data_IF_685297129225
#
_entry.id   IF_685297129225
#
_cell.length_a   1.000
_cell.length_b   1.000
_cell.length_c   1.000
_cell.angle_alpha   90.00
_cell.angle_beta   90.00
_cell.angle_gamma   90.00
#
_symmetry.space_group_name_H-M   'P 1'
#
loop_
_entity.id
_entity.type
_entity.pdbx_description
1 polymer ?
#
# COMPACT_ATOMS: atom_id res chain seq x y z
N UNK A 1 7.23 -2.63 -18.36
CA UNK A 1 7.15 -2.14 -17.00
C UNK A 1 8.43 -1.00 -16.94
N UNK A 2 8.47 -0.05 -15.89
CA UNK A 2 9.95 0.92 -16.09
C UNK A 2 10.76 0.20 -15.71
N UNK A 3 12.09 0.36 -16.05
CA UNK A 3 12.70 0.22 -15.70
C UNK A 3 13.93 0.07 -14.19
N UNK A 4 13.10 0.81 -13.55
CA UNK A 4 13.30 0.95 -12.31
C UNK A 4 12.08 0.62 -11.13
N UNK A 5 11.07 -0.02 -11.58
CA UNK A 5 10.22 -0.82 -10.98
C UNK A 5 9.99 -2.06 -10.55
N UNK A 6 9.66 -2.19 -9.75
CA UNK A 6 9.31 -3.58 -8.93
C UNK A 6 8.11 -4.42 -9.88
N UNK A 7 8.71 -5.43 -10.92
CA UNK A 7 7.51 -5.69 -11.83
C UNK A 7 7.52 -7.54 -11.36
N UNK A 8 6.41 -7.90 -11.61
CA UNK A 8 6.05 -9.29 -11.09
C UNK A 8 5.12 -9.77 -12.41
N UNK A 9 5.45 -11.44 -12.99
CA UNK A 9 4.49 -11.75 -13.59
C UNK A 9 3.71 -12.96 -13.35
N UNK A 10 2.54 -12.75 -13.65
CA UNK A 10 1.64 -14.08 -12.83
C UNK A 10 1.81 -14.96 -14.47
N UNK A 11 2.01 -16.16 -14.36
CA UNK A 11 1.72 -17.46 -15.60
C UNK A 11 0.98 -17.95 -15.13
N UNK A 12 -0.17 -18.19 -15.63
CA UNK A 12 -1.46 -19.31 -15.31
C UNK A 12 -1.63 -20.20 -16.44
N UNK A 13 -1.32 -21.21 -16.32
CA UNK A 13 -1.17 -23.15 -17.01
C UNK A 13 -1.93 -23.90 -16.95
N UNK A 14 -2.44 -24.23 -18.11
CA UNK A 14 -3.57 -25.80 -17.85
C UNK A 14 -2.78 -26.87 -18.49
N UNK A 15 -1.48 -26.61 -19.10
CA UNK A 15 -0.59 -27.73 -19.19
C UNK A 15 0.75 -27.17 -19.64
N UNK A 16 1.47 -28.28 -19.87
CA UNK A 16 2.85 -28.31 -20.44
C UNK A 16 3.35 -27.89 -21.66
N UNK A 17 4.62 -27.20 -21.85
CA UNK A 17 5.31 -27.00 -23.16
C UNK A 17 5.35 -28.39 -23.92
N UNK A 18 4.74 -28.22 -25.30
CA UNK A 18 4.73 -29.44 -26.05
C UNK A 18 5.45 -29.49 -27.66
N UNK A 19 6.04 -27.63 -27.96
CA UNK A 19 6.28 -27.26 -28.89
C UNK A 19 8.21 -27.07 -29.27
N UNK A 20 8.87 -28.42 -28.76
CA UNK A 20 10.62 -28.68 -27.79
C UNK A 20 10.66 -27.07 -27.93
N UNK A 21 10.27 -26.58 -27.08
CA UNK A 21 10.71 -25.11 -26.29
C UNK A 21 11.37 -25.29 -24.84
N UNK A 22 11.83 -24.46 -24.15
CA UNK A 22 12.57 -24.39 -23.01
C UNK A 22 12.38 -23.39 -21.96
N UNK A 23 10.64 -23.94 -21.89
CA UNK A 23 10.34 -21.86 -20.72
C UNK A 23 11.16 -22.04 -19.57
N UNK A 24 11.95 -23.36 -19.57
CA UNK A 24 12.57 -22.63 -17.68
C UNK A 24 13.84 -21.90 -18.53
N UNK A 25 14.18 -22.07 -19.81
CA UNK A 25 15.67 -21.39 -20.12
C UNK A 25 14.91 -19.92 -20.03
N UNK A 26 13.85 -19.48 -20.74
CA UNK A 26 12.90 -18.22 -20.96
C UNK A 26 13.30 -17.53 -19.59
N UNK A 27 12.40 -18.02 -18.67
CA UNK A 27 12.09 -17.71 -17.25
C UNK A 27 13.29 -17.37 -16.64
N UNK A 28 14.32 -17.67 -16.56
CA UNK A 28 15.71 -17.57 -16.13
C UNK A 28 16.11 -16.44 -17.04
N UNK A 29 16.39 -16.04 -18.40
CA UNK A 29 16.75 -14.87 -19.46
C UNK A 29 15.66 -14.26 -18.63
N UNK A 30 14.89 -14.19 -18.55
CA UNK A 30 14.10 -12.92 -18.19
C UNK A 30 14.29 -12.56 -16.43
N UNK A 31 14.57 -13.32 -15.78
CA UNK A 31 15.32 -12.66 -14.49
C UNK A 31 16.89 -12.49 -15.15
N UNK A 32 17.00 -12.54 -15.94
CA UNK A 32 18.65 -11.67 -16.17
C UNK A 32 18.77 -10.93 -16.92
N UNK A 33 17.61 -10.72 -17.90
CA UNK A 33 17.49 -9.19 -18.15
C UNK A 33 17.60 -8.17 -17.51
N UNK A 34 17.58 -7.96 -16.22
CA UNK A 34 17.77 -6.70 -15.29
C UNK A 34 16.42 -6.15 -14.89
N UNK A 35 15.28 -6.92 -15.59
CA UNK A 35 13.85 -6.07 -15.61
C UNK A 35 13.60 -6.85 -14.52
N UNK A 36 13.41 -6.78 -12.95
CA UNK A 36 13.52 -7.22 -11.36
C UNK A 36 11.63 -7.86 -11.73
N UNK A 37 11.78 -8.93 -12.57
CA UNK A 37 10.74 -9.54 -12.69
C UNK A 37 10.52 -10.33 -12.15
N UNK A 38 9.32 -11.02 -11.08
CA UNK A 38 9.60 -12.34 -10.36
C UNK A 38 8.46 -13.24 -11.13
N UNK A 39 8.48 -14.37 -11.20
CA UNK A 39 7.52 -15.00 -11.94
C UNK A 39 6.73 -15.95 -11.13
N UNK A 40 5.48 -15.77 -10.64
CA UNK A 40 4.88 -16.46 -10.26
C UNK A 40 3.57 -17.63 -11.18
N UNK A 41 3.81 -18.68 -10.99
CA UNK A 41 2.75 -19.41 -11.97
C UNK A 41 2.17 -20.35 -11.23
N UNK A 42 0.93 -20.33 -11.51
CA UNK A 42 -0.07 -21.21 -11.38
C UNK A 42 -0.44 -21.85 -12.32
N UNK A 43 -0.31 -23.52 -11.61
CA UNK A 43 -1.37 -24.56 -12.35
C UNK A 43 -2.51 -25.08 -12.58
N UNK A 44 -3.35 -24.75 -13.69
CA UNK A 44 -4.69 -24.80 -13.16
C UNK A 44 -4.99 -26.53 -13.63
N UNK A 45 -5.67 -27.09 -13.04
CA UNK A 45 -5.81 -28.43 -13.02
C UNK A 45 -4.85 -29.23 -13.61
N UNK A 46 -3.78 -29.47 -13.60
CA UNK A 46 -2.94 -30.11 -14.33
C UNK A 46 -1.93 -31.28 -13.45
N UNK A 47 -1.00 -32.49 -14.76
CA UNK A 47 -1.53 -33.26 -13.56
C UNK A 47 0.30 -33.15 -13.27
N UNK A 48 1.04 -34.29 -12.56
CA UNK A 48 2.35 -34.41 -12.12
C UNK A 48 3.72 -33.64 -12.86
N UNK A 49 3.51 -34.36 -13.70
CA UNK A 49 4.22 -34.16 -14.57
C UNK A 49 4.39 -32.79 -15.09
N UNK A 50 3.37 -32.21 -15.42
CA UNK A 50 3.19 -31.00 -15.84
C UNK A 50 3.74 -29.75 -15.09
N UNK A 51 2.85 -30.30 -13.85
CA UNK A 51 3.07 -29.29 -12.36
C UNK A 51 4.87 -29.61 -12.17
N UNK A 52 5.46 -30.35 -12.27
CA UNK A 52 6.93 -30.14 -12.03
C UNK A 52 7.82 -29.35 -12.89
N UNK A 53 6.92 -29.19 -14.21
CA UNK A 53 7.82 -28.01 -15.33
C UNK A 53 7.40 -27.18 -14.73
N UNK A 54 6.13 -26.35 -14.32
CA UNK A 54 5.34 -24.96 -14.08
C UNK A 54 6.13 -24.60 -12.76
N UNK A 55 6.65 -25.75 -11.83
CA UNK A 55 7.79 -25.36 -10.02
C UNK A 55 9.13 -24.94 -11.09
N UNK A 56 9.69 -25.72 -11.85
CA UNK A 56 10.77 -25.38 -12.72
C UNK A 56 10.87 -24.19 -13.35
N UNK A 57 9.95 -23.36 -13.48
CA UNK A 57 9.27 -22.27 -14.48
C UNK A 57 9.23 -21.43 -13.05
N UNK A 58 8.61 -21.37 -12.31
CA UNK A 58 8.70 -20.41 -11.20
C UNK A 58 9.70 -20.33 -11.04
N UNK A 59 10.15 -21.07 -10.15
CA UNK A 59 11.91 -21.28 -8.91
C UNK A 59 12.72 -20.81 -10.35
N UNK A 60 13.09 -21.06 -11.89
CA UNK A 60 13.82 -20.33 -12.74
C UNK A 60 13.46 -18.66 -12.68
N UNK A 61 12.68 -18.47 -12.45
CA UNK A 61 11.62 -17.00 -12.45
C UNK A 61 11.82 -16.35 -11.38
N UNK A 62 12.64 -17.06 -10.20
CA UNK A 62 12.76 -16.39 -8.94
C UNK A 62 10.97 -16.24 -8.44
N UNK A 63 9.90 -16.66 -8.92
CA UNK A 63 8.69 -16.83 -8.48
C UNK A 63 8.38 -17.99 -7.78
N UNK A 64 7.27 -17.97 -7.15
CA UNK A 64 6.44 -19.40 -6.71
C UNK A 64 5.46 -19.92 -7.37
N UNK A 65 5.26 -21.32 -7.19
CA UNK A 65 4.34 -22.04 -7.89
C UNK A 65 2.86 -22.25 -7.25
N UNK A 66 1.63 -22.31 -7.57
CA UNK A 66 0.51 -22.03 -7.02
C UNK A 66 -0.61 -23.49 -7.56
N UNK A 67 -1.36 -24.05 -7.20
CA UNK A 67 -1.87 -25.07 -7.60
C UNK A 67 -3.39 -24.52 -7.66
N UNK A 68 -3.92 -24.69 -9.01
CA UNK A 68 -5.73 -24.51 -8.91
C UNK A 68 -6.28 -26.17 -9.62
N UNK A 69 -7.35 -25.89 -9.05
CA UNK A 69 -7.81 -27.43 -9.46
C UNK A 69 -9.05 -27.13 -9.87
N UNK A 70 -9.42 -26.03 -9.30
CA UNK A 70 -11.05 -25.31 -10.18
C UNK A 70 -10.97 -23.95 -10.40
N UNK A 71 -11.91 -22.97 -10.38
CA UNK A 71 -11.96 -21.73 -10.56
C UNK A 71 -11.85 -20.51 -8.93
N UNK A 72 -12.59 -21.86 -8.07
CA UNK A 72 -12.49 -20.83 -7.07
C UNK A 72 -10.80 -20.96 -5.77
N UNK A 73 -10.23 -22.30 -6.87
CA UNK A 73 -9.12 -22.56 -6.00
C UNK A 73 -8.27 -21.48 -6.88
N UNK A 74 -8.70 -21.33 -8.22
CA UNK A 74 -7.60 -20.33 -9.45
C UNK A 74 -7.81 -18.99 -8.74
N UNK A 75 -9.22 -18.49 -7.86
CA UNK A 75 -9.30 -17.21 -7.35
C UNK A 75 -9.08 -16.91 -6.12
N UNK A 76 -8.15 -18.44 -5.30
CA UNK A 76 -7.93 -18.08 -3.70
C UNK A 76 -6.24 -17.87 -4.36
N UNK A 77 -5.74 -18.16 -5.25
CA UNK A 77 -3.97 -18.32 -5.50
C UNK A 77 -4.04 -16.93 -6.14
N UNK A 78 -4.86 -16.80 -6.98
CA UNK A 78 -4.82 -15.02 -7.20
C UNK A 78 -4.93 -14.24 -6.22
N UNK A 79 -5.56 -14.47 -5.41
CA UNK A 79 -6.07 -13.38 -4.13
C UNK A 79 -4.60 -13.94 -3.08
N UNK A 80 -3.86 -14.94 -2.94
CA UNK A 80 -2.58 -15.03 -2.58
C UNK A 80 -0.87 -14.42 -2.67
N UNK A 81 -1.24 -14.64 -4.04
CA UNK A 81 -0.48 -14.06 -5.00
C UNK A 81 -1.00 -12.32 -5.03
N UNK A 82 -1.76 -11.58 -4.86
CA UNK A 82 -2.15 -10.58 -4.92
C UNK A 82 -1.69 -9.96 -3.20
N UNK A 83 -2.07 -11.01 -2.27
CA UNK A 83 -1.57 -10.69 -1.31
C UNK A 83 -0.12 -10.27 -0.47
N UNK A 84 0.99 -11.10 -1.27
CA UNK A 84 2.26 -11.63 -0.93
C UNK A 84 2.96 -10.71 -2.00
N UNK A 85 2.38 -10.23 -3.21
CA UNK A 85 2.35 -9.00 -4.19
C UNK A 85 2.62 -7.91 -4.12
N UNK A 86 1.16 -7.47 -2.96
CA UNK A 86 1.02 -6.55 -3.12
C UNK A 86 1.76 -6.16 -1.81
N UNK A 87 3.12 -5.07 -2.34
CA UNK A 87 3.85 -4.90 -1.19
C UNK A 87 2.78 -4.01 -0.45
N UNK A 88 2.17 -4.12 0.82
CA UNK A 88 1.19 -3.22 1.58
C UNK A 88 2.11 -1.97 2.32
N UNK A 89 3.49 -2.72 2.46
CA UNK A 89 4.54 -1.45 2.74
C UNK A 89 4.56 0.00 1.66
N UNK A 90 4.28 -0.51 0.89
CA UNK A 90 4.35 0.69 -0.63
C UNK A 90 3.00 0.91 -1.05
N UNK A 91 2.12 0.38 -1.04
CA UNK A 91 0.66 1.03 -1.92
C UNK A 91 0.08 1.63 0.17
N UNK A 92 0.18 1.28 1.14
CA UNK A 92 0.02 1.97 2.06
C UNK A 92 0.94 2.83 2.00
N UNK A 93 2.46 3.02 1.73
CA UNK A 93 2.61 3.88 1.10
C UNK A 93 2.32 5.11 0.18
N UNK A 94 1.81 4.80 -0.70
CA UNK A 94 0.33 5.50 -1.45
C UNK A 94 -0.65 6.07 -1.40
N UNK A 95 -1.22 5.26 -0.40
CA UNK A 95 -2.69 5.49 0.37
C UNK A 95 -2.21 6.53 1.39
N UNK A 96 -1.01 6.27 2.22
CA UNK A 96 -0.45 6.94 3.36
C UNK A 96 0.05 8.28 2.91
N UNK A 97 1.14 8.40 1.53
CA UNK A 97 1.92 9.16 1.35
C UNK A 97 1.07 10.56 0.84
N UNK A 98 -0.20 10.03 -0.07
CA UNK A 98 -1.40 11.27 -0.71
C UNK A 98 -2.43 11.33 1.01
N UNK A 99 -2.47 10.81 1.83
CA UNK A 99 -2.77 11.66 3.50
C UNK A 99 -1.70 11.95 4.48
N UNK A 100 -0.66 11.56 4.33
CA UNK A 100 0.39 11.68 4.67
C UNK A 100 1.43 13.38 3.76
N UNK A 101 0.91 13.32 2.47
CA UNK A 101 1.68 14.32 1.60
C UNK A 101 0.16 15.52 2.30
N UNK A 102 -0.95 15.36 1.79
CA UNK A 102 -2.00 16.09 2.36
C UNK A 102 -1.58 16.78 4.16
N UNK A 103 -1.70 15.65 5.32
CA UNK A 103 -1.37 15.70 6.36
C UNK A 103 0.06 16.64 6.45
N UNK A 104 1.22 16.33 5.65
CA UNK A 104 2.50 16.73 5.78
C UNK A 104 2.55 18.26 4.80
N UNK A 105 1.29 18.38 4.41
CA UNK A 105 1.42 20.01 4.29
C UNK A 105 0.85 20.70 4.69
N UNK A 106 -0.15 20.48 4.96
CA UNK A 106 -0.94 21.06 6.78
C UNK A 106 -0.10 21.18 7.23
N UNK A 107 0.52 19.74 7.94
CA UNK A 107 1.66 20.45 9.06
C UNK A 107 2.83 20.89 8.72
N UNK A 108 3.64 20.82 7.97
CA UNK A 108 4.66 21.70 7.07
C UNK A 108 4.26 23.41 7.43
N UNK A 109 2.90 23.69 7.35
CA UNK A 109 2.50 25.12 7.72
C UNK A 109 2.58 25.10 8.69
N UNK A 110 2.03 24.33 9.74
CA UNK A 110 1.58 24.38 11.22
C UNK A 110 2.97 24.61 11.66
N UNK A 111 3.71 23.36 11.24
CA UNK A 111 5.57 23.80 11.61
C UNK A 111 6.25 25.07 11.57
N UNK A 112 5.82 25.68 10.32
CA UNK A 112 6.59 26.56 10.25
C UNK A 112 5.63 27.96 11.25
N UNK A 113 4.77 27.93 10.81
CA UNK A 113 3.89 28.79 12.00
C UNK A 113 4.79 28.57 13.55
N UNK A 114 4.80 27.33 14.24
CA UNK A 114 4.68 26.71 15.30
C UNK A 114 6.55 27.32 15.29
N UNK A 115 7.55 26.56 14.76
CA UNK A 115 8.76 27.12 14.69
C UNK A 115 8.78 28.82 14.49
N UNK A 116 8.46 29.56 14.03
CA UNK A 116 8.29 30.97 14.04
C UNK A 116 7.81 31.69 15.53
N UNK A 117 6.64 31.45 15.93
CA UNK A 117 5.97 31.66 16.81
C UNK A 117 7.35 31.28 18.05
N UNK A 118 8.21 30.34 18.20
CA UNK A 118 8.80 29.86 19.45
C UNK A 118 10.05 31.06 19.19
N UNK A 119 10.61 30.95 17.82
CA UNK A 119 11.86 31.31 17.61
C UNK A 119 11.66 33.09 18.42
N UNK A 120 10.58 33.69 17.98
CA UNK A 120 9.65 35.03 18.16
C UNK A 120 9.70 35.52 19.72
N UNK A 121 9.39 34.36 20.61
CA UNK A 121 8.83 33.92 21.81
C UNK A 121 10.17 34.07 22.31
N UNK A 122 11.48 33.34 22.20
CA UNK A 122 12.35 33.26 22.77
C UNK A 122 13.28 34.60 22.67
N UNK A 123 13.13 34.99 21.56
CA UNK A 123 13.67 36.41 21.63
C UNK A 123 13.51 37.62 22.40
N UNK A 124 12.04 37.59 21.99
CA UNK A 124 11.32 38.67 23.19
C UNK A 124 11.54 37.95 24.49
N UNK A 125 11.98 36.83 24.75
CA UNK A 125 12.12 36.49 25.99
C UNK A 125 12.97 36.59 26.51
N UNK A 126 14.24 37.08 25.51
CA UNK A 126 15.78 37.55 25.87
C UNK A 126 15.68 38.94 26.42
N UNK A 127 15.01 39.94 26.14
CA UNK A 127 14.95 41.03 25.81
C UNK A 127 14.16 41.60 26.70
N UNK A 128 13.15 41.18 27.17
CA UNK A 128 11.80 41.27 28.25
C UNK A 128 10.81 40.05 28.29
N UNK A 129 11.20 39.80 29.52
CA UNK A 129 10.53 38.61 30.10
C UNK A 129 9.01 39.17 30.39
N UNK A 130 8.80 40.15 30.94
CA UNK A 130 7.12 40.66 31.30
C UNK A 130 6.20 40.47 30.07
N UNK A 131 7.29 41.28 28.94
CA UNK A 131 6.76 41.29 27.41
C UNK A 131 6.12 40.03 26.80
N UNK A 132 7.30 39.35 26.64
CA UNK A 132 7.05 37.84 26.61
C UNK A 132 6.00 36.90 27.04
N UNK A 133 6.09 37.28 28.25
CA UNK A 133 4.95 36.36 29.34
C UNK A 133 3.57 36.66 29.06
N UNK A 134 3.36 38.22 28.54
CA UNK A 134 2.52 38.90 28.48
C UNK A 134 1.99 38.39 26.73
N UNK A 135 2.42 38.62 25.72
CA UNK A 135 2.59 38.02 24.35
C UNK A 135 2.02 36.47 24.10
N UNK A 136 2.72 35.67 24.94
CA UNK A 136 2.22 34.48 25.28
C UNK A 136 0.71 33.85 25.79
N UNK A 137 0.13 34.74 27.31
CA UNK A 137 -0.97 34.49 27.57
C UNK A 137 -1.87 35.07 26.67
N UNK A 138 -1.76 36.45 26.21
CA UNK A 138 -2.74 36.99 24.94
C UNK A 138 -3.01 35.49 23.95
N UNK A 139 -1.82 35.44 23.01
CA UNK A 139 -1.84 34.74 22.23
C UNK A 139 -2.54 33.47 21.82
N UNK A 140 -1.68 32.64 23.20
CA UNK A 140 -2.11 31.59 23.23
C UNK A 140 -3.44 30.64 23.04
N UNK A 141 -4.79 31.75 23.85
CA UNK A 141 -6.03 31.24 23.32
C UNK A 141 -6.70 31.19 21.77
N UNK A 142 -6.14 32.20 21.27
CA UNK A 142 -6.32 33.04 19.93
C UNK A 142 -5.71 31.96 19.00
N UNK A 143 -4.52 31.31 19.06
CA UNK A 143 -4.09 29.95 18.12
C UNK A 143 -4.74 28.73 18.85
N UNK A 144 -4.82 28.30 20.01
CA UNK A 144 -5.43 26.95 20.30
C UNK A 144 -7.21 26.98 19.53
N UNK A 145 -7.65 28.20 19.87
CA UNK A 145 -8.90 28.13 18.98
C UNK A 145 -9.00 27.70 17.29
N UNK A 146 -8.02 28.90 16.96
CA UNK A 146 -8.07 28.30 15.65
C UNK A 146 -7.30 26.78 15.02
N UNK A 147 -6.61 26.23 15.98
CA UNK A 147 -5.93 25.00 15.73
C UNK A 147 -7.05 24.01 15.72
N UNK A 148 -7.78 24.77 16.95
CA UNK A 148 -8.93 23.25 17.26
C UNK A 148 -10.02 23.44 16.08
N UNK A 149 -10.12 24.35 15.34
CA UNK A 149 -11.15 24.48 14.49
C UNK A 149 -10.41 23.63 13.33
N UNK A 150 -9.57 23.99 12.92
CA UNK A 150 -8.79 23.11 11.87
C UNK A 150 -8.97 21.34 11.74
N UNK A 151 -8.44 20.85 13.33
CA UNK A 151 -8.62 19.65 13.92
C UNK A 151 -10.24 19.00 13.51
N UNK A 152 -11.29 20.39 13.79
CA UNK A 152 -12.29 19.71 13.55
C UNK A 152 -12.69 19.31 12.14
N UNK A 153 -12.67 20.48 11.41
CA UNK A 153 -13.17 20.55 10.27
C UNK A 153 -12.19 19.32 9.48
N UNK A 154 -11.12 18.87 9.76
CA UNK A 154 -10.55 17.98 9.31
C UNK A 154 -10.84 16.61 9.73
N UNK A 155 -11.42 16.37 10.69
CA UNK A 155 -11.63 15.38 11.29
C UNK A 155 -12.94 14.65 10.42
N UNK A 156 -14.10 15.69 10.17
CA UNK A 156 -15.67 15.60 10.44
C UNK A 156 -15.69 15.06 9.00
N UNK A 157 -14.78 15.72 7.97
CA UNK A 157 -15.11 14.64 6.39
C UNK A 157 -14.77 13.68 6.70
N UNK A 158 -13.62 13.24 7.21
CA UNK A 158 -12.65 12.04 7.44
C UNK A 158 -13.63 10.89 7.99
N UNK A 159 -14.34 11.22 8.99
CA UNK A 159 -15.26 10.34 9.83
C UNK A 159 -16.47 10.03 9.03
N UNK A 160 -17.49 11.05 8.07
CA UNK A 160 -18.04 10.62 7.59
C UNK A 160 -18.03 9.83 6.63
N UNK A 161 -16.95 9.76 5.55
CA UNK A 161 -16.61 8.61 4.40
C UNK A 161 -15.89 7.38 5.10
N UNK A 162 -15.14 7.16 6.31
CA UNK A 162 -15.33 6.28 7.17
C UNK A 162 -15.99 5.24 7.41
N UNK A 163 -17.33 6.24 7.94
CA UNK A 163 -18.60 5.48 8.47
C UNK A 163 -19.28 5.02 6.87
N UNK A 164 -19.07 5.29 6.14
CA UNK A 164 -19.86 5.21 5.02
C UNK A 164 -19.14 3.85 4.74
N UNK A 165 -17.89 4.19 4.52
CA UNK A 165 -16.83 2.79 3.97
C UNK A 165 -17.12 1.53 5.16
N UNK A 166 -17.08 1.87 6.39
CA UNK A 166 -17.39 0.49 7.39
C UNK A 166 -19.24 -0.08 6.86
N UNK A 167 -19.78 0.73 6.68
CA UNK A 167 -20.97 -0.05 6.81
C UNK A 167 -21.25 -0.41 4.96
N UNK A 168 -20.49 0.05 3.74
CA UNK A 168 -20.20 -0.73 2.98
C UNK A 168 -19.20 -1.95 2.93
N UNK A 169 -18.31 -2.35 3.72
CA UNK A 169 -17.43 -3.09 4.25
C UNK A 169 -18.56 -4.32 5.18
N UNK A 170 -19.67 -4.17 6.11
CA UNK A 170 -20.60 -4.81 6.49
C UNK A 170 -21.05 -5.65 5.95
N UNK A 171 -21.85 -4.77 5.12
CA UNK A 171 -22.73 -5.25 3.88
C UNK A 171 -22.03 -6.44 2.93
N UNK A 172 -20.74 -6.06 2.42
CA UNK A 172 -20.23 -6.87 1.90
C UNK A 172 -19.70 -8.23 2.68
N UNK A 173 -19.38 -8.32 4.13
CA UNK A 173 -19.05 -9.22 4.59
C UNK A 173 -20.62 -10.22 5.05
N UNK A 174 -21.56 -9.68 5.14
CA UNK A 174 -22.97 -10.27 5.49
C UNK A 174 -23.10 -11.04 3.91
N UNK A 175 -23.02 -10.39 2.56
CA UNK A 175 -23.01 -11.27 1.19
C UNK A 175 -22.33 -12.28 1.20
N UNK A 176 -21.08 -12.02 1.63
CA UNK A 176 -19.77 -12.90 1.80
C UNK A 176 -20.67 -14.76 2.49
N UNK A 177 -20.71 -13.96 3.72
CA UNK A 177 -21.53 -15.38 4.74
C UNK A 177 -22.84 -16.07 3.98
N UNK A 178 -23.92 -15.12 3.38
CA UNK A 178 -24.52 -16.07 2.47
C UNK A 178 -24.46 -16.84 0.97
N UNK A 179 -22.84 -16.41 0.72
CA UNK A 179 -22.65 -17.23 -0.67
C UNK A 179 -22.01 -18.08 -0.06
N UNK A 180 -21.83 -19.03 1.03
CA UNK A 180 -21.02 -19.85 1.77
C UNK A 180 -21.96 -20.97 2.27
N UNK A 181 -23.30 -20.68 2.44
CA UNK A 181 -24.73 -21.45 2.84
C UNK A 181 -25.63 -21.72 1.67
#
# INVERSE_FOLDING_TARGET
GKEYDKNFLVLVSDGGETCDGDPVAAAKQLKDAGVTAEIDVIGLAVDENTKKQLEAIAAAGGGKYYSASDPVELSNALAEIDTERNNIIANMGCVFTNQIAYVSCIQNIQLKFINWAHQYFFDLYKKDKAEAIFFRDEYRPVVNKYLNELVRISNKETNEQIQKLEEEMKKLQEKSKQAIN
#
